data_IF_867509061590
#
_entry.id   IF_867509061590
#
_cell.length_a   1.000
_cell.length_b   1.000
_cell.length_c   1.000
_cell.angle_alpha   90.00
_cell.angle_beta   90.00
_cell.angle_gamma   90.00
#
_symmetry.space_group_name_H-M   'P 1'
#
loop_
_entity.id
_entity.type
_entity.pdbx_description
1 polymer ?
#
# COMPACT_ATOMS: atom_id res chain seq x y z
N UNK A 1 -12.62 -27.85 6.90
CA UNK A 1 -11.67 -27.25 6.03
C UNK A 1 -11.50 -25.73 6.68
N UNK A 2 -9.63 -25.44 6.76
CA UNK A 2 -9.39 -24.33 7.35
C UNK A 2 -9.53 -23.05 6.47
N UNK A 3 -9.95 -21.92 6.46
CA UNK A 3 -10.20 -20.64 5.59
C UNK A 3 -9.00 -20.85 5.02
N UNK A 4 -8.73 -20.08 4.14
CA UNK A 4 -7.17 -19.57 3.15
C UNK A 4 -7.09 -18.58 3.66
N UNK A 5 -5.91 -17.87 4.20
CA UNK A 5 -4.80 -16.57 4.67
C UNK A 5 -5.26 -15.67 3.23
N UNK A 6 -6.21 -15.03 3.19
CA UNK A 6 -5.85 -13.73 2.50
C UNK A 6 -5.12 -12.12 2.59
N UNK A 7 -4.99 -11.89 1.74
CA UNK A 7 -5.01 -9.97 1.88
C UNK A 7 -6.80 -9.28 1.70
N UNK A 8 -6.82 -8.47 2.86
CA UNK A 8 -7.83 -7.60 2.81
C UNK A 8 -7.30 -6.37 3.12
N UNK A 9 -8.43 -5.69 2.48
CA UNK A 9 -7.76 -4.06 2.40
C UNK A 9 -8.97 -3.43 2.84
N UNK A 10 -8.73 -2.73 4.01
CA UNK A 10 -9.62 -2.08 4.84
C UNK A 10 -9.60 -0.68 4.60
N UNK A 11 -10.46 0.09 4.47
CA UNK A 11 -10.82 1.31 4.44
C UNK A 11 -10.92 2.09 6.28
N UNK A 12 -10.34 2.50 7.06
CA UNK A 12 -11.09 3.32 7.97
C UNK A 12 -11.27 5.15 8.16
N UNK A 13 -12.43 5.32 7.99
CA UNK A 13 -12.62 7.10 8.16
C UNK A 13 -12.64 7.30 9.57
N UNK A 14 -11.74 7.98 9.88
CA UNK A 14 -11.53 8.38 11.37
C UNK A 14 -11.51 9.96 11.68
N UNK A 15 -11.97 10.05 12.83
CA UNK A 15 -11.33 11.77 13.07
C UNK A 15 -10.05 12.23 13.03
N UNK A 16 -9.67 13.72 12.33
CA UNK A 16 -8.47 13.87 12.47
C UNK A 16 -8.11 14.46 13.61
N UNK A 17 -7.69 13.38 14.60
CA UNK A 17 -7.49 13.98 16.24
C UNK A 17 -5.77 13.56 16.52
N UNK A 18 -5.06 14.00 17.57
CA UNK A 18 -3.97 13.45 18.17
C UNK A 18 -4.66 12.41 18.92
N UNK A 19 -3.34 11.44 18.32
CA UNK A 19 -3.70 9.78 19.33
C UNK A 19 -4.41 8.75 18.14
N UNK A 20 -4.78 9.12 17.50
CA UNK A 20 -6.19 8.04 16.59
C UNK A 20 -5.50 7.14 16.10
N UNK A 21 -4.50 7.40 15.43
CA UNK A 21 -3.32 6.59 14.75
C UNK A 21 -2.97 5.30 15.66
N UNK A 22 -2.42 5.89 17.09
CA UNK A 22 -2.03 5.08 17.94
C UNK A 22 -3.23 4.36 18.90
N UNK A 23 -4.42 4.54 18.85
CA UNK A 23 -5.30 3.51 19.17
C UNK A 23 -5.88 2.51 18.33
N UNK A 24 -5.67 3.04 17.25
CA UNK A 24 -6.32 2.36 16.04
C UNK A 24 -4.86 1.02 15.67
N UNK A 25 -3.68 1.12 15.92
CA UNK A 25 -2.29 0.91 16.19
C UNK A 25 -2.72 -0.27 16.84
N UNK A 26 -2.93 0.09 18.33
CA UNK A 26 -2.89 -0.51 19.65
C UNK A 26 -3.85 -1.40 19.68
N UNK A 27 -4.84 -1.26 19.21
CA UNK A 27 -6.42 -2.31 18.57
C UNK A 27 -5.80 -3.76 18.21
N UNK A 28 -4.99 -4.00 16.61
CA UNK A 28 -4.51 -4.70 16.00
C UNK A 28 -3.20 -4.84 16.93
N UNK A 29 -2.17 -3.91 17.47
CA UNK A 29 -1.08 -5.19 18.58
C UNK A 29 -1.86 -5.68 19.72
N UNK A 30 -2.83 -5.32 20.26
CA UNK A 30 -3.38 -5.74 21.81
C UNK A 30 -4.10 -7.34 21.24
N UNK A 31 -4.39 -7.28 20.03
CA UNK A 31 -5.36 -8.73 19.82
C UNK A 31 -3.77 -9.13 18.78
N UNK A 32 -2.84 -8.99 18.78
CA UNK A 32 -2.00 -9.64 17.57
C UNK A 32 -2.29 -10.02 16.06
N UNK A 33 -2.77 -8.74 15.63
CA UNK A 33 -3.48 -8.89 14.05
C UNK A 33 -2.10 -8.26 13.77
N UNK A 34 -1.11 -8.85 12.63
CA UNK A 34 -0.23 -8.27 12.01
C UNK A 34 -0.92 -6.93 10.66
N UNK A 35 -0.72 -5.50 10.94
CA UNK A 35 -0.89 -4.82 9.40
C UNK A 35 0.39 -5.53 8.32
N UNK A 36 -0.03 -5.64 7.32
CA UNK A 36 1.01 -5.59 6.60
C UNK A 36 1.13 -4.41 5.94
N UNK A 37 0.54 -3.53 5.10
CA UNK A 37 0.82 -1.81 4.81
C UNK A 37 -0.39 -1.14 5.60
N UNK A 38 0.08 0.02 6.02
CA UNK A 38 -0.74 1.12 6.26
C UNK A 38 -0.55 2.48 5.39
N UNK A 39 -1.33 3.14 4.79
CA UNK A 39 -1.53 4.36 4.61
C UNK A 39 -2.35 5.30 5.36
N UNK A 40 -1.89 6.60 5.43
CA UNK A 40 -2.82 7.61 6.21
C UNK A 40 -2.57 8.83 5.86
N UNK A 41 -3.74 9.47 5.23
CA UNK A 41 -3.84 10.79 4.87
C UNK A 41 -5.03 11.97 5.15
N UNK A 42 -5.02 12.65 5.14
CA UNK A 42 -6.47 13.48 5.39
C UNK A 42 -7.39 13.14 4.20
N UNK A 43 -8.24 13.30 4.26
CA UNK A 43 -9.93 13.22 3.26
C UNK A 43 -10.13 14.61 2.74
N UNK A 44 -10.86 14.59 2.15
CA UNK A 44 -11.37 16.15 1.15
C UNK A 44 -12.16 16.91 2.74
N UNK A 45 -12.53 16.09 3.47
CA UNK A 45 -12.94 17.13 5.24
C UNK A 45 -11.79 17.03 5.85
N UNK A 46 -11.00 17.81 6.14
CA UNK A 46 -10.09 18.11 7.18
C UNK A 46 -10.09 17.64 8.59
N UNK A 47 -11.54 17.57 8.30
CA UNK A 47 -11.48 17.09 9.86
C UNK A 47 -11.68 15.55 10.27
N UNK A 48 -11.28 15.07 8.95
CA UNK A 48 -11.52 13.29 8.88
C UNK A 48 -10.40 13.08 8.08
N UNK A 49 -9.52 11.82 8.73
CA UNK A 49 -8.73 11.36 7.90
C UNK A 49 -9.08 9.78 7.57
N UNK A 50 -7.98 9.19 6.27
CA UNK A 50 -8.94 7.88 5.78
C UNK A 50 -7.17 6.63 5.90
N UNK A 51 -7.84 5.85 6.81
CA UNK A 51 -6.78 4.92 6.83
C UNK A 51 -6.69 3.80 5.69
N UNK A 52 -5.99 3.59 5.38
CA UNK A 52 -6.08 2.55 4.23
C UNK A 52 -5.33 1.55 4.99
N UNK A 53 -5.67 -0.06 5.19
CA UNK A 53 -5.20 -0.95 6.01
C UNK A 53 -5.43 -2.22 5.58
N UNK A 54 -3.85 -2.90 4.97
CA UNK A 54 -3.84 -4.28 4.51
C UNK A 54 -3.28 -5.06 5.18
N UNK A 55 -4.03 -6.36 5.80
CA UNK A 55 -3.75 -7.82 6.37
C UNK A 55 -3.94 -8.84 5.62
N UNK A 56 -2.75 -9.67 6.12
CA UNK A 56 -2.92 -11.12 5.58
C UNK A 56 -3.90 -11.95 6.89
N UNK A 57 -4.96 -12.06 6.67
CA UNK A 57 -5.80 -13.06 7.31
C UNK A 57 -6.41 -13.48 7.09
N UNK A 58 -7.41 -14.85 7.56
CA UNK A 58 -8.46 -15.48 7.34
C UNK A 58 -9.79 -14.56 7.35
N UNK A 59 -10.83 -14.84 6.69
CA UNK A 59 -12.33 -13.81 6.48
C UNK A 59 -12.64 -13.95 7.87
N UNK A 60 -12.57 -14.83 8.94
CA UNK A 60 -12.86 -14.92 9.92
C UNK A 60 -12.33 -13.64 11.05
N UNK A 61 -11.31 -14.09 11.03
CA UNK A 61 -10.32 -13.13 11.84
C UNK A 61 -10.43 -11.68 11.22
N UNK A 62 -10.85 -11.38 9.52
CA UNK A 62 -10.97 -10.10 9.31
C UNK A 62 -12.60 -9.39 9.98
N UNK A 63 -13.52 -10.74 10.17
CA UNK A 63 -14.90 -9.90 10.51
C UNK A 63 -14.51 -9.10 11.84
N UNK A 64 -13.65 -9.94 12.66
CA UNK A 64 -12.93 -9.45 13.82
C UNK A 64 -12.76 -8.21 14.09
N UNK A 65 -11.77 -7.76 13.18
CA UNK A 65 -10.89 -6.70 13.38
C UNK A 65 -12.12 -5.58 13.00
N UNK A 66 -13.00 -6.03 11.78
CA UNK A 66 -13.88 -4.98 11.09
C UNK A 66 -14.83 -4.37 12.59
N UNK A 67 -14.85 -5.54 12.90
CA UNK A 67 -15.94 -5.43 14.01
C UNK A 67 -15.13 -4.60 15.46
N UNK A 68 -13.79 -4.31 15.55
CA UNK A 68 -13.46 -4.10 16.69
C UNK A 68 -12.92 -2.85 16.32
N UNK A 69 -12.69 -2.41 15.21
CA UNK A 69 -12.27 -0.80 14.40
C UNK A 69 -13.48 -0.37 14.30
N UNK A 70 -14.81 -0.38 14.07
CA UNK A 70 -16.17 0.49 14.61
C UNK A 70 -17.05 0.24 15.83
N UNK A 71 -15.86 -0.41 17.05
CA UNK A 71 -16.02 0.14 18.21
C UNK A 71 -15.63 1.17 19.00
N UNK A 72 -14.32 1.34 18.19
CA UNK A 72 -13.56 2.36 18.58
C UNK A 72 -14.43 4.20 18.63
N UNK A 73 -14.17 5.20 19.35
CA UNK A 73 -15.04 6.27 19.46
C UNK A 73 -14.28 7.07 18.46
N UNK A 74 -13.35 7.35 17.67
CA UNK A 74 -12.52 8.24 17.23
C UNK A 74 -12.87 7.36 15.26
N UNK A 75 -13.47 5.73 15.22
CA UNK A 75 -13.80 5.57 14.01
C UNK A 75 -15.34 5.53 13.57
N UNK A 76 -15.31 6.50 12.45
CA UNK A 76 -16.40 7.01 11.85
C UNK A 76 -17.03 6.12 11.03
N UNK A 77 -16.02 5.19 10.00
CA UNK A 77 -16.88 4.11 8.93
C UNK A 77 -15.39 3.04 9.03
N UNK A 78 -16.14 2.09 8.48
CA UNK A 78 -14.88 0.81 8.43
C UNK A 78 -15.83 0.05 6.99
N UNK A 79 -14.98 0.39 5.80
CA UNK A 79 -15.45 -0.45 4.88
C UNK A 79 -14.49 -1.42 3.98
N UNK A 80 -14.96 -2.60 3.75
CA UNK A 80 -14.22 -3.64 3.85
C UNK A 80 -13.67 -3.50 1.94
N UNK A 81 -13.06 -3.48 1.59
CA UNK A 81 -12.87 -3.47 0.26
C UNK A 81 -12.65 -4.55 -0.54
N UNK A 82 -13.50 -4.89 -1.72
CA UNK A 82 -13.53 -6.24 -2.34
C UNK A 82 -13.05 -5.91 -3.95
N UNK A 83 -11.94 -6.62 -4.32
CA UNK A 83 -11.86 -7.18 -6.02
C UNK A 83 -12.98 -6.74 -6.65
N UNK A 84 -13.01 -5.90 -7.64
CA UNK A 84 -14.06 -5.82 -8.36
C UNK A 84 -14.86 -4.44 -8.55
N UNK A 85 -15.28 -4.23 -7.19
CA UNK A 85 -15.79 -2.68 -7.00
C UNK A 85 -14.56 -1.70 -6.43
N UNK A 86 -13.44 -2.22 -6.49
CA UNK A 86 -12.62 -0.95 -5.63
C UNK A 86 -11.48 -0.43 -6.88
N UNK A 87 -11.38 0.90 -6.98
CA UNK A 87 -10.11 0.72 -7.21
C UNK A 87 -8.87 0.92 -6.39
N UNK A 88 -7.50 0.07 -6.49
CA UNK A 88 -6.18 -0.03 -5.83
C UNK A 88 -5.14 0.89 -6.52
N UNK A 89 -4.24 1.60 -5.58
CA UNK A 89 -2.99 1.94 -6.35
C UNK A 89 -2.03 2.05 -4.66
N UNK A 90 -0.72 1.91 -5.60
CA UNK A 90 0.31 2.06 -4.89
C UNK A 90 1.74 2.87 -5.37
N UNK A 91 2.47 3.54 -4.39
CA UNK A 91 3.90 3.98 -5.09
C UNK A 91 4.99 3.68 -4.81
N UNK A 92 5.86 3.63 -5.53
CA UNK A 92 7.17 2.58 -5.26
C UNK A 92 8.21 4.14 -5.56
N UNK A 93 9.09 4.10 -4.76
CA UNK A 93 10.59 4.53 -4.89
C UNK A 93 11.58 3.58 -5.02
N UNK A 94 12.25 2.98 -5.91
CA UNK A 94 13.23 2.30 -6.06
C UNK A 94 14.16 3.07 -6.86
N UNK A 95 15.48 2.80 -6.17
CA UNK A 95 17.01 2.88 -6.11
C UNK A 95 17.70 1.67 -7.03
N UNK A 96 17.57 1.64 -8.21
CA UNK A 96 18.62 0.49 -9.22
C UNK A 96 19.97 0.82 -9.65
N UNK A 97 20.57 -0.27 -9.49
CA UNK A 97 22.27 0.05 -9.69
C UNK A 97 21.93 -0.13 -11.32
N UNK A 98 23.01 0.75 -12.12
CA UNK A 98 23.35 0.73 -13.62
C UNK A 98 25.01 0.67 -13.54
N UNK A 99 25.08 0.13 -15.03
CA UNK A 99 26.08 -0.02 -15.58
C UNK A 99 26.09 0.49 -17.08
N UNK A 100 27.08 1.19 -17.83
CA UNK A 100 27.06 1.46 -19.15
C UNK A 100 26.23 0.55 -19.81
N UNK A 101 26.32 -0.88 -19.64
CA UNK A 101 25.64 -1.77 -20.47
C UNK A 101 24.59 -2.17 -19.72
N UNK A 102 24.00 -2.13 -18.72
CA UNK A 102 22.44 -1.88 -18.73
C UNK A 102 21.89 -0.86 -18.11
N UNK A 103 22.15 0.29 -18.31
CA UNK A 103 21.48 1.58 -18.53
C UNK A 103 20.40 1.59 -19.16
N UNK A 104 20.47 1.57 -20.62
CA UNK A 104 19.60 1.74 -21.73
C UNK A 104 18.33 0.35 -21.81
N UNK A 105 18.77 -0.66 -20.84
CA UNK A 105 17.68 -1.67 -20.95
C UNK A 105 16.93 -1.66 -19.59
N UNK A 106 17.20 -0.76 -18.34
CA UNK A 106 16.71 -0.03 -17.42
C UNK A 106 15.50 1.29 -17.62
N UNK A 107 16.61 1.60 -18.72
CA UNK A 107 15.51 2.47 -19.14
C UNK A 107 14.43 2.68 -20.14
N UNK A 108 14.53 1.45 -20.85
CA UNK A 108 13.73 0.56 -21.89
C UNK A 108 12.29 0.01 -20.86
N UNK A 109 12.52 -0.90 -19.59
CA UNK A 109 11.66 -1.23 -18.66
C UNK A 109 10.40 -0.41 -17.89
N UNK A 110 11.50 0.33 -17.24
CA UNK A 110 10.52 1.65 -17.19
C UNK A 110 9.93 2.67 -18.13
N UNK A 111 10.34 2.58 -19.33
CA UNK A 111 8.93 3.29 -20.62
C UNK A 111 8.02 2.13 -20.50
N UNK A 112 8.45 0.79 -20.37
CA UNK A 112 7.26 -0.44 -20.72
C UNK A 112 6.51 -0.50 -19.36
N UNK A 113 6.81 0.05 -18.58
CA UNK A 113 5.73 0.34 -17.26
C UNK A 113 5.07 1.45 -16.90
N UNK A 114 5.64 2.54 -17.65
CA UNK A 114 5.72 3.78 -17.69
C UNK A 114 5.78 4.31 -16.42
N UNK A 115 6.95 3.97 -15.80
CA UNK A 115 7.46 4.36 -14.96
C UNK A 115 8.47 5.56 -15.41
N UNK A 116 9.15 6.78 -14.17
CA UNK A 116 9.40 8.41 -14.18
C UNK A 116 10.92 7.97 -13.45
N UNK A 117 11.74 8.03 -14.66
CA UNK A 117 13.27 8.34 -13.73
C UNK A 117 13.20 10.08 -13.42
N UNK A 118 13.47 9.87 -11.78
CA UNK A 118 13.45 11.17 -10.62
C UNK A 118 14.92 11.37 -10.33
N UNK A 119 15.64 10.45 -10.93
CA UNK A 119 16.76 11.01 -10.47
C UNK A 119 18.01 9.61 -11.01
N UNK A 120 19.25 10.64 -11.63
CA UNK A 120 20.18 9.77 -12.33
C UNK A 120 21.66 9.61 -11.81
N UNK A 121 22.35 9.00 -11.71
CA UNK A 121 23.86 9.16 -12.11
C UNK A 121 24.43 8.43 -12.36
N UNK A 122 25.78 8.55 -12.61
CA UNK A 122 26.24 7.49 -13.53
C UNK A 122 26.51 5.68 -13.21
N UNK A 123 26.33 5.48 -11.90
CA UNK A 123 25.84 4.16 -10.88
C UNK A 123 24.50 4.24 -10.26
N UNK A 124 23.47 4.38 -10.80
CA UNK A 124 22.25 4.72 -10.27
C UNK A 124 21.45 5.20 -11.01
N UNK A 125 19.90 4.87 -11.14
CA UNK A 125 18.49 5.31 -11.35
C UNK A 125 17.88 5.75 -10.31
N UNK A 126 17.17 6.46 -9.58
CA UNK A 126 15.91 6.52 -8.92
C UNK A 126 14.80 7.03 -9.62
N UNK A 127 13.73 5.57 -9.30
CA UNK A 127 12.37 5.36 -10.46
C UNK A 127 11.69 5.78 -9.58
N UNK A 128 10.49 6.59 -10.26
CA UNK A 128 8.77 6.53 -9.66
C UNK A 128 7.96 5.86 -10.47
N UNK A 129 7.24 4.96 -9.33
CA UNK A 129 5.92 3.55 -10.58
C UNK A 129 4.43 3.93 -9.59
N UNK A 130 3.66 4.33 -10.12
CA UNK A 130 2.55 3.72 -9.67
C UNK A 130 1.88 2.52 -10.47
N UNK A 131 1.25 2.15 -9.99
CA UNK A 131 0.42 0.67 -10.55
C UNK A 131 -0.62 -0.19 -9.46
N UNK A 132 -0.71 -1.21 -10.23
CA UNK A 132 -1.66 -2.19 -9.08
C UNK A 132 -0.56 -2.69 -8.59
N UNK A 133 -0.84 -4.02 -7.33
CA UNK A 133 0.04 -4.60 -6.55
C UNK A 133 1.25 -5.77 -7.58
N UNK A 134 0.15 -5.95 -8.84
CA UNK A 134 0.98 -6.85 -10.05
C UNK A 134 1.37 -6.23 -10.64
N UNK A 135 1.34 -5.27 -11.22
CA UNK A 135 2.40 -4.41 -11.82
C UNK A 135 3.70 -3.78 -11.09
N UNK A 136 3.55 -3.46 -9.92
CA UNK A 136 4.71 -2.94 -8.84
C UNK A 136 5.46 -4.28 -8.54
N UNK A 137 4.99 -5.28 -8.52
CA UNK A 137 6.04 -6.74 -8.01
C UNK A 137 6.55 -7.24 -9.34
N UNK A 138 5.65 -7.14 -10.58
CA UNK A 138 6.66 -7.40 -11.94
C UNK A 138 7.94 -6.75 -11.90
N UNK A 139 7.24 -5.24 -12.30
CA UNK A 139 8.41 -4.14 -12.36
C UNK A 139 10.07 -4.55 -11.28
N UNK A 140 9.64 -4.64 -10.08
CA UNK A 140 10.67 -4.60 -8.85
C UNK A 140 11.36 -6.23 -8.79
N UNK A 141 10.11 -7.13 -9.66
CA UNK A 141 11.48 -8.31 -9.61
C UNK A 141 12.35 -8.42 -11.26
N UNK A 142 11.81 -7.76 -11.89
CA UNK A 142 12.88 -7.30 -13.02
C UNK A 142 14.13 -6.44 -12.76
N UNK A 143 13.63 -5.19 -12.20
CA UNK A 143 14.58 -4.10 -11.31
C UNK A 143 15.87 -5.32 -10.48
N UNK A 144 15.46 -6.23 -9.31
CA UNK A 144 16.12 -6.96 -8.73
C UNK A 144 17.12 -7.52 -9.89
N UNK A 145 17.19 -8.20 -10.85
CA UNK A 145 18.15 -8.34 -11.99
C UNK A 145 19.30 -7.51 -11.89
N UNK A 146 19.08 -6.08 -11.68
CA UNK A 146 20.08 -5.24 -11.81
C UNK A 146 20.96 -5.13 -10.61
N UNK A 147 20.25 -5.25 -9.75
CA UNK A 147 20.26 -4.89 -8.13
C UNK A 147 19.38 -3.92 -7.67
N UNK A 148 18.72 -3.78 -6.84
CA UNK A 148 18.23 -2.72 -5.90
C UNK A 148 19.30 -2.32 -4.85
N UNK A 149 19.42 -1.19 -4.79
CA UNK A 149 20.11 -0.76 -3.78
C UNK A 149 18.99 -0.24 -2.58
N UNK A 150 18.29 0.60 -2.64
CA UNK A 150 16.92 0.85 -1.78
C UNK A 150 15.56 0.69 -2.27
N UNK A 151 14.60 0.56 -1.69
CA UNK A 151 13.45 1.17 -2.31
C UNK A 151 12.25 0.67 -0.69
N UNK A 152 11.39 2.25 -1.40
CA UNK A 152 10.34 2.20 -0.26
C UNK A 152 9.00 2.61 -0.74
N UNK A 153 8.06 1.78 -0.27
CA UNK A 153 6.19 2.15 -0.98
C UNK A 153 5.79 2.74 -0.24
N UNK A 154 4.36 3.28 -0.01
CA UNK A 154 3.79 3.96 0.72
C UNK A 154 1.91 2.99 1.30
N UNK A 155 2.20 1.41 0.44
CA UNK A 155 1.48 1.09 1.11
C UNK A 155 0.17 1.36 -0.16
N UNK A 156 -1.03 0.28 -0.31
CA UNK A 156 -2.14 -0.01 -0.97
C UNK A 156 -3.04 1.87 -0.54
N UNK A 157 -3.56 2.19 -0.98
CA UNK A 157 -4.51 3.31 -1.50
C UNK A 157 -5.78 2.67 -2.01
N UNK A 158 -6.85 3.19 -1.58
CA UNK A 158 -8.04 2.86 -2.34
C UNK A 158 -9.38 3.77 -2.23
N UNK A 159 -10.33 3.51 -3.26
CA UNK A 159 -11.51 3.94 -2.94
C UNK A 159 -12.49 3.19 -4.36
N UNK A 160 -13.23 2.95 -3.54
CA UNK A 160 -14.60 2.83 -4.01
C UNK A 160 -14.86 2.93 -5.94
N UNK A 161 -15.15 1.99 -6.71
CA UNK A 161 -15.77 2.85 -8.31
C UNK A 161 -16.42 3.46 -8.11
N UNK A 162 -16.71 4.62 -8.92
CA UNK A 162 -17.95 5.43 -9.70
C UNK A 162 -18.95 4.44 -10.22
N UNK A 163 -20.15 4.42 -9.54
CA UNK A 163 -21.66 3.83 -9.80
C UNK A 163 -21.90 4.29 -11.44
#
# INVERSE_FOLDING_TARGET
MEQPIQRHTISVLVENKFGVLARVAGMFSGRGYNIHTLNVGPSHDPKVSRMTITVREKEETLNQIIKQLDRLVDVIEVVDFREGDTIFRELVLVQVNITKSTRSEVIELCDIFRAKIIDVNPNQLTVEITGTEGKLTKFIQLMENFGIKDLTRTGKIALPRAE
#
